data_IF_832557650747
#
_entry.id   IF_832557650747
#
_cell.length_a   1.000
_cell.length_b   1.000
_cell.length_c   1.000
_cell.angle_alpha   90.00
_cell.angle_beta   90.00
_cell.angle_gamma   90.00
#
_symmetry.space_group_name_H-M   'P 1'
#
loop_
_entity.id
_entity.type
_entity.pdbx_description
1 polymer ?
#
# COMPACT_ATOMS: atom_id res chain seq x y z
N UNK A 1 -4.59 13.96 13.67
CA UNK A 1 -5.65 12.77 13.01
C UNK A 1 -5.63 12.94 11.78
N UNK A 2 -5.52 11.35 11.48
CA UNK A 2 -5.43 10.63 10.16
C UNK A 2 -7.00 10.03 9.71
N UNK A 3 -7.93 10.36 8.93
CA UNK A 3 -9.27 10.14 8.34
C UNK A 3 -8.94 8.04 8.78
N UNK A 4 -8.29 7.78 7.70
CA UNK A 4 -7.74 6.48 7.31
C UNK A 4 -6.69 5.98 8.60
N UNK A 5 -7.29 4.75 9.93
CA UNK A 5 -6.27 3.78 10.46
C UNK A 5 -5.13 3.38 9.81
N UNK A 6 -4.24 2.87 10.44
CA UNK A 6 -3.05 2.23 10.37
C UNK A 6 -3.83 1.23 10.10
N UNK A 7 -3.04 0.08 9.34
CA UNK A 7 -3.27 -1.13 9.41
C UNK A 7 -3.15 -2.16 10.75
N UNK A 8 -2.14 -1.63 11.30
CA UNK A 8 -2.70 -2.25 12.87
C UNK A 8 -2.18 -0.95 13.60
N UNK A 9 -2.66 -0.19 14.25
CA UNK A 9 -3.27 1.07 15.15
C UNK A 9 -1.98 0.55 15.89
N UNK A 10 -1.44 1.93 16.25
CA UNK A 10 -0.12 1.80 17.16
C UNK A 10 -0.54 1.22 18.53
N UNK A 11 0.26 0.19 19.54
CA UNK A 11 0.10 -0.53 20.45
C UNK A 11 -1.38 -1.44 20.26
N UNK A 12 -1.64 -1.66 19.00
CA UNK A 12 -2.65 -2.69 18.61
C UNK A 12 -1.44 -4.36 18.90
N UNK A 13 -1.65 -4.94 19.96
CA UNK A 13 -1.08 -6.64 20.14
C UNK A 13 -1.76 -7.60 19.40
N UNK A 14 -2.92 -7.46 18.77
CA UNK A 14 -4.17 -8.78 18.58
C UNK A 14 -5.13 -8.01 17.21
N UNK A 15 -5.27 -6.98 17.32
CA UNK A 15 -6.26 -6.08 16.18
C UNK A 15 -5.77 -5.51 14.87
N UNK A 16 -6.18 -5.83 13.83
CA UNK A 16 -5.57 -5.16 12.47
C UNK A 16 -7.24 -4.90 11.82
N UNK A 17 -6.54 -3.96 11.05
CA UNK A 17 -8.26 -3.27 9.87
C UNK A 17 -8.02 -3.42 8.59
N UNK A 18 -8.16 -4.19 7.62
CA UNK A 18 -8.06 -4.57 6.61
C UNK A 18 -9.01 -4.16 5.75
N UNK A 19 -8.98 -2.95 4.80
CA UNK A 19 -10.27 -2.96 3.95
C UNK A 19 -9.33 -1.65 3.25
N UNK A 20 -10.35 -0.87 2.37
CA UNK A 20 -9.96 -0.29 1.04
C UNK A 20 -9.58 1.67 1.75
N UNK A 21 -10.32 1.21 3.65
CA UNK A 21 -10.28 2.94 3.86
C UNK A 21 -9.32 2.48 4.93
N UNK A 22 -8.01 1.90 4.87
CA UNK A 22 -6.87 2.08 6.08
C UNK A 22 -5.89 2.31 5.29
N UNK A 23 -4.93 3.03 5.77
CA UNK A 23 -3.85 3.78 5.02
C UNK A 23 -2.89 2.81 4.96
N UNK A 24 -2.49 3.20 3.60
CA UNK A 24 -0.94 1.94 2.81
C UNK A 24 -0.28 3.26 1.85
N UNK A 25 0.76 3.80 2.59
CA UNK A 25 1.55 4.65 1.30
C UNK A 25 1.37 3.97 -0.12
N UNK A 26 1.69 5.08 -0.95
CA UNK A 26 1.90 4.99 -2.16
C UNK A 26 1.24 3.99 -3.48
N UNK A 27 -0.11 3.25 -2.55
CA UNK A 27 -0.86 2.45 -3.07
C UNK A 27 -2.32 2.90 -3.46
N UNK A 28 -3.12 2.47 -4.68
CA UNK A 28 -4.32 2.69 -5.00
C UNK A 28 -5.19 2.05 -4.29
N UNK A 29 -6.10 2.64 -3.40
CA UNK A 29 -7.53 2.35 -3.37
C UNK A 29 -7.87 2.03 -4.32
N UNK A 30 -9.73 1.29 -4.44
CA UNK A 30 -10.12 1.03 -5.46
C UNK A 30 -9.75 -0.50 -6.12
N UNK A 31 -8.77 -1.01 -5.80
CA UNK A 31 -8.02 -2.08 -6.34
C UNK A 31 -8.03 -3.20 -5.31
N UNK A 32 -8.13 -4.28 -5.46
CA UNK A 32 -7.91 -5.72 -5.04
C UNK A 32 -6.87 -6.05 -4.26
N UNK A 33 -5.53 -5.42 -4.79
CA UNK A 33 -4.45 -5.08 -4.37
C UNK A 33 -4.17 -4.77 -3.26
N UNK A 34 -4.59 -3.81 -2.89
CA UNK A 34 -4.72 -2.71 -1.67
C UNK A 34 -5.43 -3.62 -0.94
N UNK A 35 -6.62 -4.02 -0.95
CA UNK A 35 -6.98 -5.07 0.16
C UNK A 35 -5.92 -6.21 0.50
N UNK A 36 -5.18 -6.88 -0.52
CA UNK A 36 -4.58 -8.02 -0.13
C UNK A 36 -3.28 -7.64 0.12
N UNK A 37 -2.71 -6.16 -0.39
CA UNK A 37 -1.63 -5.92 0.85
C UNK A 37 -1.43 -5.50 2.47
N UNK A 38 -2.74 -5.17 2.61
CA UNK A 38 -3.50 -4.97 3.66
C UNK A 38 -3.78 -6.34 4.70
N UNK A 39 -4.08 -6.95 3.97
CA UNK A 39 -4.11 -8.55 4.88
C UNK A 39 -2.42 -8.57 5.17
N UNK A 40 -1.94 -8.98 4.38
CA UNK A 40 -0.60 -9.12 4.20
C UNK A 40 0.16 -8.69 5.07
N UNK A 41 0.41 -7.13 5.16
CA UNK A 41 0.87 -6.43 6.38
C UNK A 41 -0.12 -6.38 7.84
N UNK A 42 -1.36 -6.74 8.05
CA UNK A 42 -1.85 -7.54 9.19
C UNK A 42 -1.09 -8.49 9.67
N UNK A 43 -1.33 -9.49 8.98
CA UNK A 43 -0.69 -11.10 9.17
C UNK A 43 0.85 -10.90 9.55
N UNK A 44 1.36 -9.97 9.16
CA UNK A 44 3.30 -10.23 9.37
C UNK A 44 3.80 -9.53 10.68
N UNK A 45 2.51 -8.66 10.63
CA UNK A 45 3.00 -7.52 12.09
C UNK A 45 2.68 -8.26 12.92
N UNK A 46 1.24 -9.08 13.10
CA UNK A 46 0.86 -9.47 13.87
C UNK A 46 1.25 -10.96 14.64
N UNK A 47 1.44 -12.00 13.58
CA UNK A 47 2.60 -12.93 13.34
C UNK A 47 4.14 -12.48 14.10
N UNK A 48 4.23 -11.95 13.84
CA UNK A 48 6.30 -11.54 13.55
C UNK A 48 6.43 -12.43 12.28
N UNK A 49 6.33 -11.98 11.56
CA UNK A 49 6.68 -12.89 9.88
C UNK A 49 8.16 -11.76 9.32
N UNK A 50 8.99 -12.45 9.65
CA UNK A 50 10.20 -12.16 9.34
C UNK A 50 10.30 -12.25 8.06
N UNK A 51 9.82 -11.50 6.85
CA UNK A 51 9.43 -11.47 5.79
C UNK A 51 8.97 -10.44 4.76
N UNK A 52 9.68 -9.43 3.90
CA UNK A 52 9.70 -8.38 3.54
C UNK A 52 8.41 -8.32 2.20
N UNK A 53 7.69 -7.26 2.44
CA UNK A 53 6.78 -7.05 1.83
C UNK A 53 6.80 -6.57 0.42
N UNK A 54 6.77 -6.95 -0.63
CA UNK A 54 7.22 -6.63 -2.05
C UNK A 54 6.27 -4.78 -2.37
N UNK A 55 7.01 -4.25 -2.06
CA UNK A 55 6.71 -2.83 -2.41
C UNK A 55 5.97 -2.57 -3.82
N UNK A 56 5.25 -0.70 -3.29
CA UNK A 56 4.20 -0.88 -4.52
C UNK A 56 5.42 -0.96 -6.08
N UNK A 57 5.17 -0.93 -7.26
CA UNK A 57 6.03 -0.80 -8.54
C UNK A 57 6.70 0.78 -8.71
N UNK A 58 7.30 0.93 -8.71
CA UNK A 58 8.20 2.54 -8.86
C UNK A 58 7.78 2.97 -10.05
N UNK A 59 7.31 3.09 -10.71
CA UNK A 59 6.90 3.41 -12.37
C UNK A 59 7.15 4.53 -12.48
N UNK A 60 6.57 5.77 -11.02
CA UNK A 60 6.68 7.13 -11.14
C UNK A 60 8.26 7.83 -11.41
N UNK A 61 9.26 6.86 -11.00
CA UNK A 61 10.89 6.77 -10.66
C UNK A 61 10.89 6.46 -12.01
N UNK A 62 10.55 5.54 -12.93
CA UNK A 62 11.20 5.22 -14.38
C UNK A 62 11.35 6.36 -15.44
N UNK A 63 12.24 6.53 -16.07
CA UNK A 63 12.62 7.71 -16.95
C UNK A 63 11.63 7.48 -17.90
N UNK A 64 11.89 6.35 -18.23
CA UNK A 64 11.36 5.79 -19.98
C UNK A 64 9.48 5.86 -19.53
N UNK A 65 8.92 5.49 -18.61
CA UNK A 65 7.78 5.38 -18.10
C UNK A 65 7.38 7.31 -18.24
N UNK A 66 8.08 8.22 -17.76
CA UNK A 66 7.93 9.37 -17.48
C UNK A 66 7.97 10.29 -19.08
N UNK A 67 8.61 9.65 -19.97
CA UNK A 67 8.55 10.33 -21.13
C UNK A 67 7.54 9.69 -21.57
N UNK A 68 7.19 8.41 -21.97
CA UNK A 68 6.31 7.87 -21.77
C UNK A 68 4.88 8.59 -21.63
N UNK A 69 4.32 9.10 -20.90
CA UNK A 69 3.67 9.82 -20.08
C UNK A 69 3.49 11.08 -20.80
N UNK A 70 5.03 12.04 -20.65
CA UNK A 70 4.73 13.23 -21.12
C UNK A 70 4.16 13.30 -22.57
N UNK A 71 4.59 12.31 -23.64
CA UNK A 71 4.41 12.47 -24.90
C UNK A 71 2.59 12.32 -24.93
N UNK A 72 1.93 11.20 -23.81
CA UNK A 72 0.60 10.53 -23.79
C UNK A 72 -0.12 12.11 -23.62
N UNK A 73 0.45 13.28 -23.22
CA UNK A 73 -0.13 13.85 -22.19
C UNK A 73 -0.25 15.32 -23.04
N UNK A 74 0.41 15.29 -24.33
CA UNK A 74 -0.22 16.17 -25.73
C UNK A 74 -0.38 15.21 -26.67
N UNK A 75 -1.11 14.17 -26.39
CA UNK A 75 -1.45 12.93 -27.69
C UNK A 75 -3.00 13.47 -28.07
#
# INVERSE_FOLDING_TARGET
MSDRPKVVPEGSTNIAMISQFVEIPEDMVFTEEYSIRAARVAVYTLLGVNKKICPVTPHKYDIRTLLKALNASYR
#
